data_IF_025488074468
#
_entry.id   IF_025488074468
#
_cell.length_a   1.000
_cell.length_b   1.000
_cell.length_c   1.000
_cell.angle_alpha   90.00
_cell.angle_beta   90.00
_cell.angle_gamma   90.00
#
_symmetry.space_group_name_H-M   'P 1'
#
loop_
_entity.id
_entity.type
_entity.pdbx_description
1 polymer ?
#
# COMPACT_ATOMS: atom_id res chain seq x y z
N UNK A 1 -3.34 7.32 -10.11
CA UNK A 1 -3.25 6.20 -9.16
C UNK A 1 -3.72 5.08 -8.27
N UNK A 2 -2.95 4.13 -8.58
CA UNK A 2 -3.51 2.67 -8.01
C UNK A 2 -3.68 2.17 -7.22
N UNK A 3 -4.98 2.41 -6.60
CA UNK A 3 -4.72 2.11 -4.86
C UNK A 3 -5.80 0.82 -4.52
N UNK A 4 -5.48 0.23 -4.13
CA UNK A 4 -6.17 -1.25 -3.27
C UNK A 4 -6.47 -1.21 -1.99
N UNK A 5 -7.56 -1.57 -1.46
CA UNK A 5 -7.70 -1.97 0.19
C UNK A 5 -8.27 -3.31 -0.11
N UNK A 6 -7.62 -4.28 0.81
CA UNK A 6 -8.37 -5.85 1.81
C UNK A 6 -8.66 -5.58 2.63
N UNK A 7 -9.59 -5.76 3.29
CA UNK A 7 -10.12 -6.45 4.74
C UNK A 7 -10.99 -7.16 4.74
N UNK A 8 -11.00 -7.82 5.49
CA UNK A 8 -12.36 -9.27 5.05
C UNK A 8 -13.98 -8.20 5.70
N UNK A 9 -13.60 -7.37 6.50
CA UNK A 9 -14.98 -6.54 7.33
C UNK A 9 -15.28 -5.44 5.96
N UNK A 10 -16.33 -5.60 5.40
CA UNK A 10 -16.88 -4.81 4.61
C UNK A 10 -16.48 -2.90 4.85
N UNK A 11 -17.46 -2.96 6.46
CA UNK A 11 -17.48 -1.55 6.52
C UNK A 11 -16.28 -0.71 7.25
N UNK A 12 -15.46 -1.90 7.40
CA UNK A 12 -13.91 -1.25 6.94
C UNK A 12 -13.45 -0.72 5.53
N UNK A 13 -13.45 -1.32 4.81
CA UNK A 13 -13.00 -1.20 3.05
C UNK A 13 -14.20 -0.04 2.86
N UNK A 14 -15.49 0.06 3.05
CA UNK A 14 -15.74 1.67 3.12
C UNK A 14 -15.68 2.52 3.66
N UNK A 15 -15.17 2.39 5.02
CA UNK A 15 -14.24 3.86 5.67
C UNK A 15 -13.10 4.03 5.24
N UNK A 16 -12.35 3.12 5.23
CA UNK A 16 -10.93 3.49 3.77
C UNK A 16 -11.09 4.22 2.74
N UNK A 17 -11.97 3.46 1.97
CA UNK A 17 -12.59 4.32 0.65
C UNK A 17 -12.93 5.79 0.71
N UNK A 18 -13.59 5.81 1.76
CA UNK A 18 -14.24 7.19 1.92
C UNK A 18 -13.27 7.94 2.18
N UNK A 19 -11.98 7.30 3.29
CA UNK A 19 -10.93 8.83 3.88
C UNK A 19 -9.96 9.22 2.71
N UNK A 20 -9.87 7.79 1.72
CA UNK A 20 -8.81 7.89 0.60
C UNK A 20 -9.49 8.61 -0.54
N UNK A 21 -10.80 8.66 -1.55
CA UNK A 21 -11.78 9.87 -1.92
C UNK A 21 -11.12 11.44 -1.57
N UNK A 22 -11.40 11.69 0.07
CA UNK A 22 -11.03 12.98 0.62
C UNK A 22 -10.05 13.42 0.26
N UNK A 23 -8.94 12.66 0.40
CA UNK A 23 -7.54 12.90 0.62
C UNK A 23 -7.05 12.86 -1.20
N UNK A 24 -7.43 12.03 -1.37
CA UNK A 24 -6.96 11.68 -3.47
C UNK A 24 -8.42 11.57 -4.07
N UNK A 25 -8.35 12.74 -4.81
CA UNK A 25 -10.33 11.80 -5.48
C UNK A 25 -10.14 11.94 -6.90
N UNK A 26 -9.01 11.74 -7.20
CA UNK A 26 -9.09 11.24 -8.83
C UNK A 26 -7.92 9.64 -8.59
N UNK A 27 -7.81 9.15 -7.79
CA UNK A 27 -7.24 7.88 -7.34
C UNK A 27 -8.38 6.97 -7.65
N UNK A 28 -7.96 5.87 -8.54
CA UNK A 28 -8.62 4.39 -8.79
C UNK A 28 -8.63 3.35 -7.31
N UNK A 29 -9.36 3.18 -6.79
CA UNK A 29 -9.79 2.25 -5.74
C UNK A 29 -10.18 0.91 -6.17
N UNK A 30 -9.30 0.03 -6.19
CA UNK A 30 -10.14 -1.61 -5.96
C UNK A 30 -10.16 -1.89 -4.25
N UNK A 31 -11.30 -2.53 -4.16
CA UNK A 31 -11.95 -3.39 -2.97
C UNK A 31 -11.67 -4.95 -3.21
N UNK A 32 -10.85 -5.60 -2.22
CA UNK A 32 -11.44 -6.88 -1.80
C UNK A 32 -11.25 -7.20 -0.45
N UNK A 33 -12.01 -8.32 -0.57
CA UNK A 33 -12.69 -9.02 1.24
C UNK A 33 -11.19 -10.15 1.76
N UNK A 34 -10.85 -10.75 0.88
CA UNK A 34 -9.75 -11.21 1.07
C UNK A 34 -8.55 -11.24 0.65
N UNK A 35 -7.34 -11.99 1.54
CA UNK A 35 -6.24 -12.31 0.37
C UNK A 35 -6.19 -13.13 -0.75
N UNK A 36 -6.82 -14.23 -0.77
CA UNK A 36 -6.76 -15.14 -1.76
C UNK A 36 -7.25 -14.03 -3.22
N UNK A 37 -8.54 -13.52 -3.11
CA UNK A 37 -9.17 -12.54 -4.11
C UNK A 37 -8.29 -11.72 -4.72
N UNK A 38 -7.29 -10.75 -3.89
CA UNK A 38 -6.47 -9.85 -4.24
C UNK A 38 -5.47 -10.49 -4.91
N UNK A 39 -5.11 -11.83 -4.14
CA UNK A 39 -3.82 -12.56 -5.32
C UNK A 39 -4.34 -13.01 -6.12
N UNK A 40 -5.52 -13.63 -6.76
CA UNK A 40 -5.71 -14.11 -7.82
C UNK A 40 -6.32 -12.72 -8.58
N UNK A 41 -6.68 -12.02 -8.14
CA UNK A 41 -6.80 -10.18 -9.17
C UNK A 41 -5.68 -9.74 -10.09
N UNK A 42 -4.41 -10.32 -10.25
CA UNK A 42 -2.88 -9.60 -10.81
C UNK A 42 -3.05 -8.30 -10.39
N UNK A 43 -3.64 -8.11 -9.27
CA UNK A 43 -3.84 -6.50 -9.33
C UNK A 43 -2.21 -6.10 -8.91
N UNK A 44 -2.06 -5.12 -9.29
CA UNK A 44 -0.47 -4.26 -9.20
C UNK A 44 -0.61 -2.80 -8.38
N UNK A 45 -1.19 -3.02 -7.62
CA UNK A 45 -1.84 -0.87 -7.05
C UNK A 45 0.33 -0.35 -6.84
N UNK A 46 -0.36 1.34 -7.14
CA UNK A 46 0.94 1.82 -6.26
C UNK A 46 0.78 2.07 -4.67
N UNK A 47 -0.50 1.66 -4.03
CA UNK A 47 -0.85 1.99 -2.72
C UNK A 47 -1.26 0.65 -2.55
N UNK A 48 -1.21 -0.50 -1.53
CA UNK A 48 -2.22 -1.12 -1.06
C UNK A 48 -2.46 -1.07 0.87
N UNK A 49 -3.57 -0.99 1.14
CA UNK A 49 -4.02 -1.23 2.64
C UNK A 49 -4.57 -2.54 2.85
N UNK A 50 -3.84 -2.93 3.35
CA UNK A 50 -4.34 -4.51 3.69
C UNK A 50 -4.14 -4.75 5.29
N UNK A 51 -5.28 -5.48 5.75
CA UNK A 51 -5.63 -6.39 7.12
C UNK A 51 -4.87 -7.17 7.08
N UNK A 52 -4.23 -7.50 8.08
CA UNK A 52 -3.11 -9.14 8.66
C UNK A 52 -4.33 -10.07 8.93
N UNK A 53 -5.22 -9.63 9.62
CA UNK A 53 -6.02 -11.01 10.23
C UNK A 53 -7.13 -11.38 9.68
N UNK A 54 -7.44 -12.10 8.57
CA UNK A 54 -8.56 -12.77 7.12
C UNK A 54 -8.26 -13.80 7.60
N UNK A 55 -9.75 -14.62 7.16
CA UNK A 55 -10.23 -15.96 7.01
C UNK A 55 -9.40 -16.38 5.40
N UNK A 56 -8.43 -17.50 6.01
CA UNK A 56 -7.74 -17.98 4.58
C UNK A 56 -6.33 -17.65 4.58
N UNK A 57 -5.97 -17.10 3.27
CA UNK A 57 -4.54 -16.57 3.28
C UNK A 57 -4.45 -15.00 4.01
N UNK A 58 -3.67 -15.34 5.29
CA UNK A 58 -3.51 -13.54 6.31
C UNK A 58 -3.08 -12.96 5.05
N UNK A 59 -3.04 -11.61 5.92
CA UNK A 59 -2.23 -10.36 5.10
C UNK A 59 -0.85 -10.52 4.95
N UNK A 60 -0.07 -11.18 5.89
CA UNK A 60 1.40 -11.37 5.63
C UNK A 60 1.32 -12.36 4.47
N UNK A 61 0.69 -13.40 4.38
CA UNK A 61 1.10 -13.97 3.27
C UNK A 61 0.89 -13.72 2.05
N UNK A 62 -0.26 -12.72 1.93
CA UNK A 62 -0.48 -11.76 1.20
C UNK A 62 0.14 -10.77 0.57
N UNK A 63 0.92 -10.18 1.45
CA UNK A 63 1.69 -9.56 1.27
C UNK A 63 3.22 -10.05 0.28
N UNK A 64 3.57 -11.43 1.35
CA UNK A 64 4.71 -11.82 0.28
C UNK A 64 4.31 -12.14 -0.90
N UNK A 65 3.69 -12.53 -1.19
CA UNK A 65 3.03 -12.80 -2.77
C UNK A 65 3.40 -11.68 -3.38
N UNK A 66 2.49 -11.07 -3.08
CA UNK A 66 2.66 -9.42 -4.37
C UNK A 66 3.82 -8.84 -3.69
N UNK A 67 4.82 -8.79 -2.99
CA UNK A 67 6.31 -8.21 -3.17
C UNK A 67 6.98 -9.27 -4.32
N UNK A 68 6.64 -10.42 -4.03
CA UNK A 68 7.52 -10.90 -5.81
C UNK A 68 7.50 -10.36 -7.05
N UNK A 69 6.16 -9.74 -7.06
CA UNK A 69 5.96 -9.33 -8.66
C UNK A 69 5.60 -7.90 -8.63
N UNK A 70 5.77 -6.99 -7.64
CA UNK A 70 5.64 -5.06 -6.97
C UNK A 70 6.36 -5.30 -5.79
N UNK A 71 8.14 -4.78 -6.68
CA UNK A 71 8.82 -4.56 -5.12
C UNK A 71 8.11 -2.62 -5.10
N UNK A 72 8.04 -1.93 -5.85
CA UNK A 72 7.87 -0.99 -5.67
C UNK A 72 6.80 -0.21 -5.37
N UNK A 73 5.49 -0.95 -4.82
CA UNK A 73 4.22 -0.76 -4.04
C UNK A 73 4.33 -0.41 -2.53
N UNK A 74 3.75 0.56 -2.64
CA UNK A 74 3.47 0.86 -0.93
C UNK A 74 2.61 0.69 -0.31
N UNK A 75 3.05 -0.72 0.62
CA UNK A 75 2.56 -1.30 1.30
C UNK A 75 2.42 -0.57 2.52
N UNK A 76 0.85 -0.44 2.97
CA UNK A 76 0.12 -0.06 3.91
C UNK A 76 -0.41 -0.94 5.07
N UNK A 77 0.39 -1.73 6.46
CA UNK A 77 -0.72 -2.44 7.23
C UNK A 77 -1.70 -1.65 8.07
N UNK A 78 -3.07 -1.99 7.77
CA UNK A 78 -4.17 -1.96 8.61
C UNK A 78 -5.00 -2.76 9.41
N UNK A 79 -4.24 -2.41 10.89
CA UNK A 79 -5.23 -4.15 11.61
C UNK A 79 -4.96 -3.60 12.98
N UNK A 80 -5.83 -4.34 13.65
CA UNK A 80 -6.43 -4.51 14.70
C UNK A 80 -4.98 -5.60 15.95
N UNK A 81 -4.65 -6.07 14.85
CA UNK A 81 -2.96 -6.95 15.77
C UNK A 81 -1.96 -6.27 15.30
N UNK A 82 -1.22 -6.24 17.07
CA UNK A 82 -0.20 -5.13 17.05
C UNK A 82 1.58 -6.47 16.67
N UNK A 83 0.82 -7.28 16.99
CA UNK A 83 2.48 -8.59 16.95
C UNK A 83 2.73 -8.85 16.11
N UNK A 84 2.52 -8.58 14.43
CA UNK A 84 3.07 -8.32 13.65
C UNK A 84 4.20 -7.50 12.96
N UNK A 85 4.08 -6.74 14.01
CA UNK A 85 4.83 -5.22 13.61
C UNK A 85 5.99 -5.89 13.16
N UNK A 86 7.08 -6.65 13.53
CA UNK A 86 8.45 -6.73 13.02
C UNK A 86 8.46 -7.79 12.11
N UNK A 87 7.54 -8.44 12.38
CA UNK A 87 7.27 -9.35 10.57
C UNK A 87 6.95 -8.51 9.79
N UNK A 88 6.03 -6.97 9.61
CA UNK A 88 6.23 -6.07 8.34
C UNK A 88 7.52 -5.60 7.88
N UNK A 89 8.21 -5.98 8.89
CA UNK A 89 9.94 -5.50 8.15
C UNK A 89 10.28 -6.20 6.63
N UNK A 90 10.11 -7.99 6.73
CA UNK A 90 10.24 -8.78 5.89
C UNK A 90 9.51 -8.63 4.70
N UNK A 91 8.29 -7.11 4.64
CA UNK A 91 7.74 -7.24 3.28
C UNK A 91 7.91 -6.15 3.11
N UNK A 92 8.96 -5.16 3.21
CA UNK A 92 9.34 -3.75 3.78
C UNK A 92 7.77 -2.85 3.30
N UNK A 93 6.89 -3.01 4.53
CA UNK A 93 5.90 -2.31 4.89
C UNK A 93 6.27 -1.13 4.82
N UNK A 94 5.79 -0.10 4.04
CA UNK A 94 5.92 1.34 4.29
C UNK A 94 4.91 1.76 5.64
N UNK A 95 4.23 1.42 6.34
CA UNK A 95 3.89 1.87 8.02
C UNK A 95 2.35 1.07 8.12
N UNK A 96 2.07 0.98 9.81
CA UNK A 96 1.47 -0.07 9.78
C UNK A 96 0.74 0.58 10.68
N UNK A 97 -0.52 0.79 10.70
CA UNK A 97 -1.66 1.61 11.14
C UNK A 97 -2.47 0.71 12.08
N UNK A 98 -2.23 0.82 13.33
CA UNK A 98 -3.25 0.05 14.38
C UNK A 98 -4.60 0.52 14.84
N UNK A 99 -5.87 -0.18 14.51
CA UNK A 99 -6.97 -0.03 14.40
C UNK A 99 -7.11 0.05 15.94
N UNK A 100 -7.94 0.90 16.70
CA UNK A 100 -8.68 2.22 16.15
C UNK A 100 -7.47 3.47 15.77
N UNK A 101 -7.63 4.31 14.67
CA UNK A 101 -6.19 5.14 14.13
C UNK A 101 -7.05 6.61 14.17
N UNK A 102 -6.56 7.62 14.19
CA UNK A 102 -7.24 9.16 14.19
C UNK A 102 -7.03 9.13 12.35
N UNK A 103 -7.94 10.26 11.99
CA UNK A 103 -8.11 10.92 10.75
C UNK A 103 -6.87 11.16 10.43
N UNK A 104 -6.21 12.51 11.60
CA UNK A 104 -5.04 12.70 11.51
C UNK A 104 -3.85 12.01 11.07
N UNK A 105 -3.45 10.80 11.81
CA UNK A 105 -2.89 9.69 11.45
C UNK A 105 -3.29 9.07 9.84
N UNK A 106 -4.14 8.32 10.09
CA UNK A 106 -4.51 8.30 8.17
C UNK A 106 -4.11 9.05 7.40
N UNK A 107 -4.03 10.59 7.11
CA UNK A 107 -4.16 11.89 6.35
C UNK A 107 -2.32 11.43 6.47
N UNK A 108 -1.84 11.74 7.68
CA UNK A 108 -0.04 11.95 7.76
C UNK A 108 0.21 11.12 6.81
N UNK A 109 -0.32 9.42 6.98
CA UNK A 109 0.64 8.10 6.54
C UNK A 109 0.20 8.59 4.94
N UNK A 110 -0.78 8.50 4.18
CA UNK A 110 -1.73 8.62 3.01
C UNK A 110 -0.21 10.01 1.99
N UNK A 111 -0.33 11.16 2.72
CA UNK A 111 0.46 11.90 2.37
C UNK A 111 1.91 11.68 2.17
N UNK A 112 2.51 11.04 3.12
CA UNK A 112 3.79 10.66 3.48
C UNK A 112 3.98 9.56 1.84
N UNK A 113 3.11 8.77 2.21
CA UNK A 113 3.19 7.76 0.91
C UNK A 113 3.26 8.35 -0.46
N UNK A 114 2.00 9.19 -0.69
CA UNK A 114 1.94 9.81 -2.16
C UNK A 114 3.07 10.60 -2.45
N UNK A 115 3.86 11.23 -0.99
CA UNK A 115 5.33 12.58 -1.24
C UNK A 115 6.50 10.88 -1.73
N UNK A 116 6.34 9.91 -1.23
CA UNK A 116 7.41 8.88 -1.44
C UNK A 116 7.26 8.20 -2.96
N UNK A 117 6.10 8.38 -3.29
CA UNK A 117 6.19 7.94 -4.95
C UNK A 117 6.64 8.91 -5.92
N UNK A 118 6.10 10.03 -5.19
CA UNK A 118 6.97 11.50 -6.55
C UNK A 118 8.11 11.22 -6.37
N UNK A 119 8.52 11.22 -5.35
CA UNK A 119 10.23 11.40 -4.72
C UNK A 119 10.54 10.14 -5.85
N UNK A 120 10.34 9.18 -5.76
CA UNK A 120 11.12 8.33 -6.40
C UNK A 120 10.63 8.49 -8.51
N UNK A 121 9.50 9.14 -8.17
CA UNK A 121 9.86 9.59 -10.07
C UNK A 121 10.39 10.58 -10.07
N UNK A 122 10.36 11.47 -9.20
CA UNK A 122 11.51 12.36 -9.90
C UNK A 122 13.16 12.27 -9.79
N UNK A 123 13.72 11.32 -9.01
CA UNK A 123 14.69 10.33 -8.73
C UNK A 123 14.95 10.11 -10.10
N UNK A 124 14.31 8.81 -10.66
CA UNK A 124 14.34 8.41 -11.93
C UNK A 124 14.54 8.98 -13.10
N UNK A 125 13.87 9.80 -12.96
CA UNK A 125 13.95 10.96 -13.79
C UNK A 125 15.36 11.73 -13.98
N UNK A 126 15.68 11.76 -12.76
CA UNK A 126 17.21 12.58 -12.61
C UNK A 126 18.12 12.02 -13.07
N UNK A 127 18.06 10.69 -12.20
CA UNK A 127 18.94 9.57 -12.55
C UNK A 127 19.42 9.28 -14.24
N UNK A 128 18.24 8.99 -15.22
CA UNK A 128 18.03 8.87 -16.10
C UNK A 128 18.53 10.58 -16.87
N UNK A 129 18.70 11.26 -16.53
CA UNK A 129 18.75 12.57 -17.09
C UNK A 129 20.49 12.84 -17.33
N UNK A 130 20.83 12.50 -15.74
CA UNK A 130 22.63 12.37 -15.86
C UNK A 130 23.07 11.10 -16.18
N UNK A 131 22.58 9.73 -16.39
CA UNK A 131 22.78 8.97 -17.07
C UNK A 131 22.75 9.23 -19.05
N UNK A 132 21.91 10.08 -19.46
CA UNK A 132 22.29 10.20 -20.74
C UNK A 132 23.09 11.40 -20.89
N UNK A 133 23.47 12.31 -20.08
CA UNK A 133 24.38 13.60 -20.00
C UNK A 133 25.69 13.05 -19.56
N UNK A 134 26.18 11.52 -18.91
CA UNK A 134 27.03 10.91 -18.85
C UNK A 134 27.71 9.90 -19.15
N UNK A 135 26.78 9.62 -20.00
CA UNK A 135 26.52 8.54 -21.13
C UNK A 135 27.70 8.08 -22.01
N UNK A 136 28.32 9.30 -21.80
CA UNK A 136 29.77 9.27 -23.14
C UNK A 136 30.84 8.91 -22.08
N UNK A 137 30.42 8.69 -21.14
CA UNK A 137 31.49 8.85 -19.65
C UNK A 137 31.57 7.35 -19.17
#
# INVERSE_FOLDING_TARGET
>A
MQIAICDDEVSMVQILEEKIKKLLPDAVIDKYLSGDELSASGSKPDILFLDIQMPGMDGMETAKMLRQDNEDMILIFVTAAEEYVFQAFDVAAFHYLVKPFSDEKFEEVVKRAVRSIEKYSENQSDEKYMMVQSGGS
#
